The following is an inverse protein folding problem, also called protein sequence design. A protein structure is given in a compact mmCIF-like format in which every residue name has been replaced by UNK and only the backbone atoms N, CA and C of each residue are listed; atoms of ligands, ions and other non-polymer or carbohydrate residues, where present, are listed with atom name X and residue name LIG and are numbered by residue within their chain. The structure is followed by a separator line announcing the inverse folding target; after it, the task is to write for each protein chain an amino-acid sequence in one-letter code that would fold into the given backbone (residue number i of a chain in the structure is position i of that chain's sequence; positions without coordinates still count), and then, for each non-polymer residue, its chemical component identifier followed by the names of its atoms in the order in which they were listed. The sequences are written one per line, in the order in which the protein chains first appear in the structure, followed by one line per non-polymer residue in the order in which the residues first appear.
data_IF_711730695173
#
_entry.id   IF_711730695173
#
_cell.length_a   1.000
_cell.length_b   1.000
_cell.length_c   1.000
_cell.angle_alpha   90.00
_cell.angle_beta   90.00
_cell.angle_gamma   90.00
#
_symmetry.space_group_name_H-M   'P 1'
#
loop_
_entity.id
_entity.type
_entity.pdbx_description
1 polymer ?
#
# COMPACT_ATOMS: atom_id res chain seq x y z
N UNK A 1 -1.80 24.59 -18.65
CA UNK A 1 -0.81 23.74 -18.09
C UNK A 1 -1.49 22.88 -16.89
N UNK A 2 -1.12 21.79 -16.96
CA UNK A 2 -1.54 20.82 -16.38
C UNK A 2 -0.86 20.36 -14.72
N UNK A 3 -1.81 20.95 -13.93
CA UNK A 3 -1.40 21.14 -12.44
C UNK A 3 -1.81 19.42 -11.65
N UNK A 4 -0.81 19.28 -10.78
CA UNK A 4 -1.29 18.09 -10.03
C UNK A 4 -2.40 18.65 -8.64
N UNK A 5 -3.37 18.10 -8.77
CA UNK A 5 -4.10 18.60 -7.51
C UNK A 5 -4.33 17.96 -6.53
N UNK A 6 -3.76 16.27 -6.18
CA UNK A 6 -3.67 15.38 -5.54
C UNK A 6 -2.74 14.33 -5.69
N UNK A 7 -2.21 14.08 -4.14
CA UNK A 7 -1.22 12.58 -4.56
C UNK A 7 -1.72 11.68 -3.46
N UNK A 8 -1.82 10.99 -3.76
CA UNK A 8 -1.78 9.56 -2.57
C UNK A 8 -0.91 8.30 -2.14
N UNK A 9 -0.29 7.79 -1.46
CA UNK A 9 1.13 7.01 -1.45
C UNK A 9 0.72 6.09 -0.67
N UNK A 10 0.63 4.78 -0.67
CA UNK A 10 0.76 3.90 0.04
C UNK A 10 2.52 2.68 -0.03
N UNK A 11 3.29 2.83 1.12
CA UNK A 11 4.32 2.19 1.06
C UNK A 11 4.44 1.36 2.08
N UNK A 12 5.46 0.22 1.95
CA UNK A 12 5.88 -0.38 2.57
C UNK A 12 7.70 -0.10 3.57
N UNK A 13 6.89 -0.32 4.58
CA UNK A 13 8.28 0.40 5.15
C UNK A 13 9.48 -0.71 5.02
N UNK A 14 10.33 0.26 5.51
CA UNK A 14 11.94 -0.69 5.05
C UNK A 14 12.51 -1.81 6.16
N UNK A 15 13.28 -2.02 5.68
CA UNK A 15 13.69 -3.36 6.13
C UNK A 15 14.04 -3.54 7.47
N UNK A 16 13.63 -4.61 7.77
CA UNK A 16 13.38 -5.05 9.32
C UNK A 16 14.20 -6.41 9.94
N UNK A 17 14.26 -6.35 11.35
CA UNK A 17 15.03 -7.74 11.68
C UNK A 17 13.35 -8.67 11.64
N UNK A 18 13.73 -9.85 11.67
CA UNK A 18 12.31 -11.19 12.12
C UNK A 18 11.78 -10.96 13.40
N UNK A 19 10.81 -11.10 13.28
CA UNK A 19 9.71 -10.38 14.86
C UNK A 19 10.17 -11.62 15.39
N UNK A 20 10.46 -12.81 15.18
CA UNK A 20 10.67 -14.18 16.21
C UNK A 20 12.35 -14.16 16.43
N UNK A 21 12.46 -15.20 17.20
CA UNK A 21 13.84 -15.85 17.66
C UNK A 21 15.05 -16.01 16.72
N UNK A 22 15.75 -15.22 16.01
CA UNK A 22 16.88 -15.62 15.62
C UNK A 22 18.34 -16.52 16.33
N UNK A 23 18.29 -18.17 16.24
CA UNK A 23 18.46 -18.66 16.74
C UNK A 23 20.12 -18.97 17.03
N UNK A 24 20.48 -18.58 15.85
CA UNK A 24 22.07 -18.80 15.67
C UNK A 24 22.63 -17.03 15.91
N UNK A 25 23.55 -17.22 16.87
CA UNK A 25 24.18 -15.74 17.25
C UNK A 25 24.84 -14.86 16.08
N UNK A 26 25.37 -15.83 15.41
CA UNK A 26 25.82 -15.00 14.44
C UNK A 26 24.99 -14.36 13.54
N UNK A 27 23.39 -14.51 13.33
CA UNK A 27 22.83 -14.00 12.34
C UNK A 27 22.04 -12.83 13.73
N UNK A 28 21.90 -12.68 14.96
CA UNK A 28 21.58 -12.51 15.97
C UNK A 28 22.54 -10.85 15.93
N UNK A 29 23.39 -10.66 15.53
CA UNK A 29 24.17 -9.74 15.75
C UNK A 29 24.52 -8.66 14.55
N UNK A 30 23.89 -9.14 13.45
CA UNK A 30 23.49 -8.27 12.43
C UNK A 30 22.02 -7.35 12.93
N UNK A 31 21.16 -7.88 13.78
CA UNK A 31 20.47 -6.88 14.15
C UNK A 31 20.51 -6.37 15.22
N UNK A 32 20.93 -5.28 15.23
CA UNK A 32 21.97 -4.72 16.63
C UNK A 32 20.70 -3.34 17.29
N UNK A 33 19.81 -3.08 16.08
CA UNK A 33 18.57 -2.18 17.35
C UNK A 33 17.66 -3.15 17.31
N UNK A 34 17.58 -4.41 17.51
CA UNK A 34 16.67 -5.72 18.21
C UNK A 34 15.35 -6.58 17.30
N UNK A 35 15.26 -7.42 17.34
CA UNK A 35 13.85 -7.75 16.77
C UNK A 35 12.98 -7.27 16.62
N UNK A 36 12.52 -7.39 15.25
CA UNK A 36 10.97 -6.53 14.86
C UNK A 36 11.46 -4.95 14.58
N UNK A 37 12.64 -4.75 14.73
CA UNK A 37 13.47 -3.28 14.81
C UNK A 37 13.58 -3.52 13.01
N UNK A 38 14.13 -1.83 12.54
CA UNK A 38 14.37 -1.58 11.56
C UNK A 38 15.56 -1.40 11.66
N UNK A 39 16.41 -2.64 10.44
CA UNK A 39 17.80 -2.22 10.20
C UNK A 39 18.10 -1.18 9.68
N UNK A 40 19.82 -0.53 10.11
CA UNK A 40 20.18 0.19 9.25
C UNK A 40 20.15 0.43 7.89
N UNK A 41 19.96 -0.60 7.18
CA UNK A 41 19.48 -0.70 5.39
C UNK A 41 17.99 -0.14 5.40
N UNK A 42 17.41 -0.79 6.56
CA UNK A 42 15.73 -0.22 6.12
C UNK A 42 15.97 1.15 6.74
N UNK A 43 16.63 2.05 7.63
CA UNK A 43 16.55 2.94 7.69
C UNK A 43 16.99 3.86 6.75
N UNK A 44 18.61 3.25 5.68
CA UNK A 44 18.81 4.15 4.73
C UNK A 44 18.16 4.33 3.63
N UNK A 45 17.71 2.83 3.30
CA UNK A 45 16.19 2.76 2.28
C UNK A 45 14.95 3.95 2.74
N UNK A 46 14.55 4.38 3.76
CA UNK A 46 13.20 5.13 4.28
C UNK A 46 14.12 6.69 3.63
N UNK A 47 15.39 6.46 3.87
CA UNK A 47 15.94 8.12 3.96
C UNK A 47 16.27 8.57 2.80
N UNK A 48 16.92 7.76 1.84
CA UNK A 48 16.52 7.55 0.37
C UNK A 48 15.34 8.08 -0.62
N UNK A 49 14.46 6.97 -0.21
CA UNK A 49 12.66 6.93 -0.33
C UNK A 49 12.23 8.66 -0.01
N UNK A 50 12.67 9.01 1.02
CA UNK A 50 12.53 10.77 1.46
C UNK A 50 13.36 11.52 0.81
N UNK A 51 14.12 11.36 0.15
CA UNK A 51 14.92 12.13 -1.06
C UNK A 51 14.43 12.03 -2.08
N UNK A 52 13.93 10.57 -2.98
CA UNK A 52 13.22 10.71 -3.78
C UNK A 52 11.43 11.37 -3.86
N UNK A 53 11.31 11.34 -2.53
CA UNK A 53 9.51 12.26 -2.97
C UNK A 53 9.89 13.57 -2.72
N UNK A 54 11.09 14.31 -1.80
CA UNK A 54 11.59 15.56 -2.46
C UNK A 54 11.52 15.74 -3.38
N UNK A 55 12.59 15.65 -4.07
CA UNK A 55 12.79 15.54 -5.09
C UNK A 55 11.36 15.98 -6.16
N UNK A 56 10.82 14.94 -5.99
CA UNK A 56 9.19 14.50 -6.99
C UNK A 56 8.58 15.63 -6.19
N UNK A 57 8.20 16.24 -5.12
CA UNK A 57 6.83 17.20 -4.85
C UNK A 57 7.49 18.29 -4.20
N UNK A 58 8.30 18.35 -3.64
CA UNK A 58 9.12 19.87 -3.02
C UNK A 58 9.76 20.80 -4.27
N UNK A 59 10.94 19.56 -4.86
CA UNK A 59 11.48 21.08 -6.46
C UNK A 59 10.31 21.20 -7.37
N UNK A 60 9.54 20.27 -7.67
CA UNK A 60 8.00 20.52 -8.37
C UNK A 60 7.23 21.81 -8.38
N UNK A 61 7.33 21.95 -6.93
CA UNK A 61 6.86 22.93 -6.27
C UNK A 61 5.44 22.92 -5.90
N UNK A 62 5.35 21.29 -5.97
CA UNK A 62 3.51 20.33 -5.25
C UNK A 62 3.36 20.66 -4.28
N UNK A 63 4.59 20.56 -3.11
CA UNK A 63 4.53 20.60 -1.49
C UNK A 63 5.51 21.64 -1.20
N UNK A 64 4.81 22.84 -0.56
CA UNK A 64 5.59 24.04 0.42
C UNK A 64 6.21 23.69 1.22
N UNK A 65 7.18 23.75 1.70
CA UNK A 65 8.23 23.34 2.87
C UNK A 65 7.79 24.46 4.10
N UNK A 66 7.89 24.33 5.20
CA UNK A 66 8.03 23.13 5.51
C UNK A 66 6.78 22.28 5.84
N UNK A 67 6.45 21.44 5.87
CA UNK A 67 5.70 20.22 6.06
C UNK A 67 4.69 20.57 7.20
N UNK A 68 3.74 20.55 6.93
CA UNK A 68 3.01 20.26 8.04
C UNK A 68 2.61 19.24 8.87
N UNK A 69 3.25 19.21 9.86
CA UNK A 69 3.10 17.52 10.41
C UNK A 69 1.92 16.88 10.77
N UNK A 70 1.64 15.71 10.18
CA UNK A 70 0.48 15.49 9.63
C UNK A 70 0.44 13.44 10.52
N UNK A 71 -0.36 13.12 10.85
CA UNK A 71 -0.23 11.49 11.40
C UNK A 71 -0.10 11.02 10.10
N UNK A 72 0.57 10.08 10.59
CA UNK A 72 0.77 8.94 9.09
C UNK A 72 -0.37 7.57 9.28
N UNK A 73 -1.80 7.83 8.68
CA UNK A 73 -2.31 6.34 9.16
C UNK A 73 -1.42 4.81 9.09
N UNK A 74 -1.46 4.21 9.83
CA UNK A 74 -1.36 2.75 9.99
C UNK A 74 -2.74 1.93 9.87
N UNK A 75 -2.41 1.04 8.99
CA UNK A 75 -3.71 0.03 8.22
C UNK A 75 -3.30 -1.31 8.43
N UNK A 76 -3.55 -1.80 9.11
CA UNK A 76 -3.16 -3.07 9.32
C UNK A 76 -4.21 -4.24 10.61
N UNK A 77 -4.30 -2.97 11.83
CA UNK A 77 -5.12 -4.22 12.93
C UNK A 77 -6.94 -4.78 12.36
N UNK A 78 -7.35 -4.03 11.66
CA UNK A 78 -8.82 -4.92 11.65
C UNK A 78 -8.81 -5.71 10.93
N UNK A 79 -7.42 -6.14 9.95
CA UNK A 79 -7.60 -7.93 9.32
C UNK A 79 -7.93 -8.89 9.91
N UNK A 80 -6.19 -8.60 11.25
CA UNK A 80 -6.60 -9.93 11.74
C UNK A 80 -7.49 -10.16 13.05
N UNK A 81 -8.55 -9.16 12.84
CA UNK A 81 -9.73 -9.59 14.00
C UNK A 81 -10.85 -10.17 12.89
N UNK A 82 -10.87 -9.97 11.95
CA UNK A 82 -11.66 -10.52 11.16
C UNK A 82 -11.55 -12.13 10.84
N UNK A 83 -9.89 -12.42 10.88
CA UNK A 83 -9.75 -13.80 10.65
C UNK A 83 -9.73 -14.64 12.07
N UNK A 84 -10.63 -14.17 12.76
CA UNK A 84 -10.30 -14.99 14.04
C UNK A 84 -8.61 -15.28 14.90
N UNK A 85 -8.08 -14.59 14.47
CA UNK A 85 -6.99 -14.61 14.98
C UNK A 85 -6.89 -13.55 16.50
N UNK A 86 -7.85 -13.96 17.32
CA UNK A 86 -8.12 -13.30 18.43
C UNK A 86 -7.30 -14.15 19.75
N UNK A 87 -7.05 -13.45 20.77
CA UNK A 87 -6.37 -14.36 21.71
C UNK A 87 -6.97 -15.44 22.07
N UNK A 88 -8.22 -16.04 21.68
CA UNK A 88 -8.88 -16.75 21.93
C UNK A 88 -9.05 -18.42 20.97
N UNK A 89 -8.27 -17.97 19.72
CA UNK A 89 -8.05 -19.17 18.94
C UNK A 89 -7.62 -20.77 19.24
N UNK A 90 -7.78 -21.60 19.01
CA UNK A 90 -7.32 -22.99 19.34
C UNK A 90 -6.23 -22.78 18.21
N UNK A 91 -5.51 -22.45 17.25
CA UNK A 91 -4.90 -22.52 15.88
C UNK A 91 -3.80 -21.87 16.21
N UNK A 92 -4.11 -20.52 16.55
CA UNK A 92 -3.00 -19.48 16.90
C UNK A 92 -3.07 -18.79 17.76
N UNK A 93 -2.27 -17.98 19.17
CA UNK A 93 -3.04 -17.63 20.21
C UNK A 93 -3.03 -16.18 20.05
N UNK A 94 -2.22 -15.44 18.89
CA UNK A 94 -1.41 -14.02 18.78
C UNK A 94 -1.12 -14.16 17.24
N UNK A 95 -0.74 -12.80 16.97
CA UNK A 95 -0.20 -12.70 15.65
C UNK A 95 1.12 -12.79 15.80
N UNK A 96 1.94 -13.19 16.80
CA UNK A 96 3.29 -13.71 17.13
C UNK A 96 3.19 -15.35 16.54
N UNK A 97 2.94 -15.45 17.21
CA UNK A 97 2.30 -17.59 16.86
C UNK A 97 1.78 -18.08 15.58
N UNK A 98 1.00 -17.03 14.83
CA UNK A 98 1.41 -17.13 13.37
C UNK A 98 2.07 -16.37 12.43
N UNK A 99 2.92 -15.07 13.20
CA UNK A 99 4.33 -14.76 12.56
C UNK A 99 5.47 -16.29 12.80
N UNK A 100 5.48 -16.57 14.17
CA UNK A 100 6.57 -17.91 14.00
C UNK A 100 5.53 -18.73 13.17
N UNK A 101 4.32 -19.02 13.10
CA UNK A 101 4.33 -20.36 11.70
C UNK A 101 4.36 -20.03 9.96
N UNK A 102 4.12 -18.95 9.78
CA UNK A 102 3.85 -18.19 8.71
C UNK A 102 6.04 -18.48 8.50
N UNK A 103 6.79 -18.00 9.56
CA UNK A 103 8.43 -18.02 9.41
C UNK A 103 8.85 -19.65 9.03
N UNK A 104 8.47 -20.68 9.69
CA UNK A 104 8.58 -21.78 9.68
C UNK A 104 8.24 -22.60 8.33
N UNK A 105 6.94 -22.00 7.79
CA UNK A 105 6.75 -22.55 6.41
C UNK A 105 7.44 -22.08 5.42
N UNK A 106 8.40 -20.95 5.14
CA UNK A 106 8.76 -20.49 4.17
C UNK A 106 10.02 -21.63 3.51
N UNK A 107 10.00 -22.50 4.10
CA UNK A 107 11.13 -23.56 3.99
C UNK A 107 10.49 -24.62 2.66
N UNK A 108 9.25 -23.93 2.18
CA UNK A 108 8.92 -25.22 0.85
C UNK A 108 8.22 -24.04 0.07
N UNK A 109 8.98 -23.95 -0.99
CA UNK A 109 8.99 -22.69 -2.21
C UNK A 109 7.11 -22.84 -2.80
N UNK A 110 6.57 -24.36 -2.69
CA UNK A 110 4.98 -23.99 -3.57
C UNK A 110 4.10 -23.64 -2.19
N UNK A 111 4.26 -24.24 -0.94
CA UNK A 111 3.31 -23.83 -0.04
C UNK A 111 3.57 -22.64 0.42
N UNK A 112 4.81 -21.58 0.39
CA UNK A 112 5.00 -20.30 0.56
C UNK A 112 3.90 -19.41 -0.67
N UNK A 113 3.96 -20.13 -2.14
CA UNK A 113 3.04 -19.34 -2.92
C UNK A 113 1.47 -19.51 -2.39
N UNK A 114 1.06 -20.80 -1.75
CA UNK A 114 -0.19 -20.99 -1.54
C UNK A 114 -0.57 -20.02 -0.32
N UNK A 115 0.18 -20.09 0.80
CA UNK A 115 0.13 -19.29 2.14
C UNK A 115 -0.17 -18.23 1.51
N UNK A 116 0.80 -17.50 0.99
CA UNK A 116 1.19 -15.81 0.13
C UNK A 116 -0.35 -15.02 -0.59
N UNK A 117 -0.88 -16.60 -1.38
CA UNK A 117 -1.75 -16.25 -2.10
C UNK A 117 -2.82 -15.83 -1.00
N UNK A 118 -2.84 -16.70 -0.44
CA UNK A 118 -4.04 -16.48 0.77
C UNK A 118 -3.86 -15.29 1.56
N UNK A 119 -2.76 -15.55 2.42
CA UNK A 119 -2.57 -14.07 2.81
C UNK A 119 -2.93 -12.62 2.12
N UNK A 120 -2.79 -12.44 0.82
CA UNK A 120 -3.33 -11.17 0.50
C UNK A 120 -4.67 -11.11 -0.27
N UNK A 121 -4.99 -12.75 -0.58
CA UNK A 121 -6.53 -13.25 -1.25
C UNK A 121 -6.12 -12.66 -2.89
N UNK A 122 -4.91 -13.11 -3.50
CA UNK A 122 -5.00 -12.90 -4.30
C UNK A 122 -5.76 -14.21 -5.35
N UNK A 123 -6.62 -14.02 -5.91
CA UNK A 123 -7.30 -14.81 -6.26
C UNK A 123 -9.00 -15.16 -6.05
N UNK A 124 -9.23 -14.32 -4.93
CA UNK A 124 -10.11 -14.27 -4.34
C UNK A 124 -10.64 -12.95 -4.13
N UNK A 125 -12.01 -12.65 -4.80
CA UNK A 125 -12.84 -11.54 -4.87
C UNK A 125 -13.24 -11.16 -3.35
N UNK A 126 -13.34 -11.95 -2.76
CA UNK A 126 -14.29 -11.74 -1.01
C UNK A 126 -12.79 -11.19 -0.34
N UNK A 127 -11.56 -12.03 0.05
CA UNK A 127 -10.82 -12.05 0.61
C UNK A 127 -10.06 -10.48 0.39
N UNK A 128 -9.88 -10.45 -0.85
CA UNK A 128 -9.45 -8.72 -1.73
C UNK A 128 -10.14 -7.86 -1.09
N UNK A 129 -11.91 -7.76 -1.04
CA UNK A 129 -12.77 -6.66 -0.67
C UNK A 129 -12.20 -6.79 1.07
N UNK A 130 -12.01 -8.17 1.79
CA UNK A 130 -11.46 -8.18 3.19
C UNK A 130 -10.30 -7.45 3.24
N UNK A 131 -9.03 -7.96 3.20
CA UNK A 131 -8.04 -7.29 3.07
C UNK A 131 -7.50 -5.74 2.74
N UNK A 132 -8.02 -5.13 1.87
CA UNK A 132 -8.04 -4.38 1.14
C UNK A 132 -9.04 -3.08 1.00
N UNK A 133 -10.00 -4.18 0.97
CA UNK A 133 -11.22 -2.61 0.09
C UNK A 133 -11.33 -1.61 0.87
N UNK A 134 -11.44 -1.77 2.22
CA UNK A 134 -11.49 -0.81 3.18
C UNK A 134 -10.92 0.45 2.66
N UNK A 135 -9.42 0.26 2.48
CA UNK A 135 -8.31 1.08 2.08
C UNK A 135 -8.31 1.45 1.05
N UNK A 136 -8.52 0.70 -0.41
CA UNK A 136 -9.47 1.22 -1.39
C UNK A 136 -10.60 2.46 -1.96
N UNK A 137 -11.67 1.82 -0.90
CA UNK A 137 -12.82 2.97 -0.75
C UNK A 137 -12.11 3.63 -0.43
N UNK A 138 -11.57 4.26 0.75
CA UNK A 138 -11.26 5.03 1.63
C UNK A 138 -9.79 6.64 0.39
N UNK A 139 -9.17 5.12 -0.57
CA UNK A 139 -8.64 6.46 -1.32
C UNK A 139 -9.60 6.86 -2.63
N UNK A 140 -10.47 6.22 -2.70
CA UNK A 140 -11.33 6.59 -3.66
C UNK A 140 -12.09 7.84 -3.40
N UNK A 141 -12.88 7.94 -1.94
CA UNK A 141 -13.55 8.53 -1.72
C UNK A 141 -12.64 9.76 -1.36
N UNK A 142 -11.36 10.01 -0.98
CA UNK A 142 -10.38 10.96 -0.50
C UNK A 142 -9.93 12.05 -2.28
N UNK A 143 -10.22 10.88 -3.18
CA UNK A 143 -10.18 11.65 -4.72
C UNK A 143 -11.54 12.83 -4.72
N UNK A 144 -12.53 11.70 -4.64
CA UNK A 144 -13.67 12.20 -4.80
C UNK A 144 -14.05 13.74 -3.78
N UNK A 145 -13.76 13.96 -2.58
CA UNK A 145 -13.48 15.23 -1.56
C UNK A 145 -12.85 15.68 -2.15
N UNK A 146 -11.37 15.52 -2.76
CA UNK A 146 -10.39 16.51 -3.26
C UNK A 146 -10.52 16.97 -4.69
N UNK A 147 -11.26 16.74 -5.20
CA UNK A 147 -11.83 17.21 -6.82
C UNK A 147 -12.63 17.91 -6.20
N UNK A 148 -13.75 17.71 -5.65
CA UNK A 148 -15.17 18.79 -5.44
C UNK A 148 -14.40 20.47 -4.41
N UNK A 149 -13.43 19.97 -3.43
CA UNK A 149 -12.32 20.70 -2.84
C UNK A 149 -12.00 21.61 -4.11
N UNK A 150 -11.31 21.55 -4.82
CA UNK A 150 -10.51 21.94 -6.06
C UNK A 150 -11.91 22.52 -6.78
N UNK A 151 -12.70 22.00 -7.14
CA UNK A 151 -13.92 22.62 -8.56
C UNK A 151 -14.22 24.05 -7.13
N UNK A 152 -14.64 23.69 -5.99
CA UNK A 152 -15.23 24.72 -4.97
C UNK A 152 -14.69 26.05 -5.22
N UNK A 153 -13.25 25.43 -4.48
CA UNK A 153 -12.19 26.80 -3.99
C UNK A 153 -11.11 27.04 -5.53
N UNK A 154 -11.14 26.27 -6.12
CA UNK A 154 -10.02 26.32 -7.59
C UNK A 154 -8.08 25.52 -6.98
N UNK A 155 -8.39 25.53 -5.94
CA UNK A 155 -7.09 24.71 -4.94
C UNK A 155 -7.36 23.29 -3.90
N UNK A 156 -6.78 22.76 -4.17
CA UNK A 156 -6.55 21.92 -2.87
C UNK A 156 -5.83 22.52 -1.66
N UNK A 157 -6.17 22.89 -0.27
CA UNK A 157 -5.54 24.06 0.53
C UNK A 157 -4.70 22.43 1.76
N UNK A 158 -5.07 21.57 2.11
CA UNK A 158 -4.97 20.98 2.65
C UNK A 158 -4.77 19.50 2.33
N UNK A 159 -3.76 18.46 3.48
CA UNK A 159 -3.64 17.25 2.61
C UNK A 159 -3.34 16.55 1.12
N UNK A 160 -2.91 17.64 0.34
CA UNK A 160 -1.96 17.26 -0.92
C UNK A 160 -1.21 16.24 -1.12
N UNK A 161 -0.88 15.55 -0.15
CA UNK A 161 0.06 14.37 -0.11
C UNK A 161 -0.59 13.53 1.25
N UNK A 162 -1.18 12.55 0.84
CA UNK A 162 -1.47 11.53 2.12
C UNK A 162 -0.27 10.43 1.81
N UNK A 163 0.01 9.61 3.24
CA UNK A 163 0.88 8.29 3.18
C UNK A 163 0.41 7.41 4.06
N UNK A 164 0.29 6.47 3.20
CA UNK A 164 0.06 5.35 4.24
C UNK A 164 1.61 4.26 4.75
N UNK A 165 1.79 3.93 5.34
CA UNK A 165 2.66 3.27 5.81
C UNK A 165 2.00 1.90 6.37
N UNK A 166 2.65 0.77 5.84
CA UNK A 166 1.97 -0.89 5.77
C UNK A 166 3.02 -1.49 5.41
N UNK A 167 2.15 -3.04 4.84
CA UNK A 167 3.34 -4.27 4.78
C UNK A 167 3.18 -4.53 3.60
N UNK A 168 4.30 -5.85 3.03
CA UNK A 168 4.10 -6.01 1.70
C UNK A 168 2.52 -6.67 0.96
N UNK A 169 1.91 -7.45 1.75
CA UNK A 169 0.68 -7.96 1.97
C UNK A 169 -0.55 -7.06 1.45
N UNK A 170 -0.43 -6.19 2.22
CA UNK A 170 -1.36 -4.78 1.73
C UNK A 170 -1.20 -3.97 0.47
N UNK A 171 0.26 -4.19 0.74
CA UNK A 171 0.55 -3.23 -1.00
C UNK A 171 -0.16 -3.99 -2.48
N UNK A 172 0.35 -5.85 -1.93
CA UNK A 172 -0.03 -6.68 -3.16
C UNK A 172 -1.53 -6.56 -3.06
N UNK A 173 -2.51 -6.99 -2.21
CA UNK A 173 -3.44 -6.90 -1.75
C UNK A 173 -4.40 -5.53 -2.86
N UNK A 174 -3.68 -4.62 -2.56
CA UNK A 174 -4.04 -3.15 -3.16
C UNK A 174 -4.06 -3.54 -4.77
N UNK A 175 -2.29 -3.67 -5.35
CA UNK A 175 -2.07 -4.09 -6.32
C UNK A 175 -3.60 -5.13 -7.12
N UNK A 176 -3.47 -6.15 -6.47
CA UNK A 176 -4.75 -7.04 -6.93
C UNK A 176 -6.02 -6.64 -6.84
N UNK A 177 -6.62 -5.54 -6.39
CA UNK A 177 -7.59 -4.75 -6.23
C UNK A 177 -8.08 -3.79 -7.23
N UNK A 178 -6.68 -3.20 -7.74
CA UNK A 178 -6.90 -2.44 -8.38
C UNK A 178 -6.45 -3.27 -9.77
N UNK A 179 -6.08 -4.27 -9.78
CA UNK A 179 -5.83 -5.30 -10.96
C UNK A 179 -4.59 -5.06 -11.86
N UNK A 180 -3.74 -4.21 -11.39
CA UNK A 180 -2.29 -3.54 -11.95
C UNK A 180 -0.98 -4.74 -11.52
N UNK A 181 -1.18 -5.79 -10.42
CA UNK A 181 -0.16 -6.79 -9.57
C UNK A 181 0.76 -7.10 -10.84
N UNK A 182 0.10 -7.85 -11.98
CA UNK A 182 0.96 -8.05 -12.37
C UNK A 182 1.76 -7.29 -13.43
N UNK A 183 1.37 -6.49 -14.02
CA UNK A 183 2.35 -5.30 -14.59
C UNK A 183 3.20 -4.38 -13.58
N UNK A 184 2.98 -4.58 -12.18
CA UNK A 184 3.47 -3.66 -10.87
C UNK A 184 5.19 -4.79 -10.25
N UNK A 185 4.56 -6.18 -10.23
CA UNK A 185 5.47 -6.65 -9.22
C UNK A 185 5.78 -8.38 -10.69
N UNK A 186 4.87 -8.40 -11.28
CA UNK A 186 4.95 -9.78 -12.19
C UNK A 186 4.63 -11.08 -11.18
N UNK A 187 5.30 -12.06 -10.99
CA UNK A 187 4.95 -13.26 -10.07
C UNK A 187 5.49 -12.21 -8.88
N UNK A 188 6.48 -11.66 -8.24
CA UNK A 188 7.39 -11.37 -7.26
C UNK A 188 6.33 -11.09 -6.03
N UNK A 189 6.84 -10.32 -4.31
CA UNK A 189 6.26 -9.45 -3.83
C UNK A 189 6.81 -8.20 -3.62
N UNK A 190 6.02 -6.59 -3.50
CA UNK A 190 6.74 -5.93 -3.18
C UNK A 190 7.76 -6.20 -2.17
N UNK A 191 8.80 -5.85 -2.80
CA UNK A 191 10.08 -5.38 -1.75
C UNK A 191 10.22 -4.41 -0.96
N UNK A 192 10.90 -4.72 0.16
CA UNK A 192 11.35 -2.98 1.19
C UNK A 192 10.77 -1.81 0.67
N UNK A 193 10.49 -0.91 0.99
CA UNK A 193 10.53 0.71 0.87
C UNK A 193 10.05 1.02 -0.93
N UNK A 194 9.14 -0.03 -1.67
CA UNK A 194 8.03 0.02 -2.12
C UNK A 194 6.98 0.51 -1.84
N UNK A 195 6.43 1.56 -3.42
CA UNK A 195 5.55 2.25 -2.99
C UNK A 195 4.31 2.02 -4.25
N UNK A 196 3.43 2.25 -3.59
CA UNK A 196 2.40 2.73 -4.96
C UNK A 196 1.52 4.50 -5.26
N UNK A 197 1.65 4.74 -6.19
CA UNK A 197 1.44 6.51 -6.18
C UNK A 197 0.38 6.19 -6.67
N UNK A 198 -0.97 7.22 -6.41
CA UNK A 198 -1.58 7.88 -7.05
C UNK A 198 -1.78 9.17 -6.98
N UNK A 199 -1.83 9.73 -8.43
CA UNK A 199 -1.75 11.27 -8.48
C UNK A 199 -2.99 11.72 -9.33
N UNK A 200 -3.69 12.73 -8.93
CA UNK A 200 -4.56 13.23 -9.80
C UNK A 200 -4.06 14.47 -10.26
N UNK A 201 -4.13 14.82 -11.73
CA UNK A 201 -3.96 16.03 -12.36
C UNK A 201 -5.60 16.71 -12.89
N UNK A 202 -4.96 17.84 -13.22
CA UNK A 202 -5.85 18.65 -14.06
C UNK A 202 -5.16 19.52 -14.90
N UNK A 203 -6.30 19.96 -15.75
CA UNK A 203 -6.10 20.42 -16.77
C UNK A 203 -7.29 21.28 -17.62
N UNK A 204 -7.70 22.23 -17.52
CA UNK A 204 -9.21 22.90 -18.34
C UNK A 204 -10.07 22.49 -17.17
N UNK A 205 -10.35 22.54 -16.14
CA UNK A 205 -10.92 21.32 -15.70
C UNK A 205 -11.24 20.08 -15.69
N UNK A 206 -10.85 19.12 -16.85
CA UNK A 206 -10.36 18.28 -16.80
C UNK A 206 -9.92 17.58 -16.05
N UNK A 207 -9.97 16.22 -15.23
CA UNK A 207 -9.57 15.54 -14.28
C UNK A 207 -8.85 14.10 -14.50
N UNK A 208 -7.68 13.91 -14.71
CA UNK A 208 -6.85 12.39 -14.44
C UNK A 208 -5.91 12.01 -13.52
N UNK A 209 -6.23 10.67 -13.44
CA UNK A 209 -5.17 9.76 -12.36
C UNK A 209 -4.68 8.61 -13.48
N UNK A 210 -3.08 9.29 -12.42
CA UNK A 210 -2.07 8.74 -13.01
C UNK A 210 -1.67 7.18 -11.67
N UNK A 211 -0.76 5.66 -11.92
CA UNK A 211 -0.36 5.34 -11.13
C UNK A 211 0.60 5.26 -11.26
N UNK A 212 1.40 4.87 -9.93
CA UNK A 212 3.04 4.35 -10.31
C UNK A 212 2.63 3.54 -9.22
N UNK A 213 3.88 2.18 -9.86
CA UNK A 213 4.55 1.74 -8.57
C UNK A 213 6.08 1.68 -8.64
N UNK A 214 6.81 2.09 -7.81
CA UNK A 214 8.37 2.23 -6.99
C UNK A 214 8.77 0.94 -6.54
N UNK A 215 9.79 0.35 -7.22
CA UNK A 215 10.09 -0.62 -6.64
C UNK A 215 11.01 -0.03 -5.52
N UNK A 216 11.34 -0.56 -4.07
CA UNK A 216 12.24 -0.27 -2.96
C UNK A 216 13.98 -0.45 -3.49
N UNK A 217 14.02 -0.75 -4.95
CA UNK A 217 15.65 -1.02 -5.11
C UNK A 217 15.79 -0.26 -6.15
N UNK A 218 14.81 0.49 -7.16
CA UNK A 218 14.49 0.92 -8.26
C UNK A 218 14.60 2.68 -8.17
N UNK A 219 15.83 3.25 -9.07
CA UNK A 219 15.81 4.24 -9.00
C UNK A 219 14.88 5.38 -9.30
N UNK A 220 13.66 4.84 -10.15
CA UNK A 220 12.16 5.37 -10.45
C UNK A 220 11.34 4.28 -10.49
N UNK A 221 10.04 5.17 -10.63
CA UNK A 221 9.12 4.40 -10.44
C UNK A 221 8.52 3.87 -12.11
N UNK A 222 7.91 2.99 -12.07
CA UNK A 222 6.84 2.25 -13.48
C UNK A 222 5.61 2.91 -13.08
N UNK A 223 5.04 3.34 -14.38
CA UNK A 223 3.54 3.80 -14.76
C UNK A 223 3.41 2.62 -14.88
N UNK A 224 2.01 2.49 -14.36
CA UNK A 224 1.24 1.16 -14.65
C UNK A 224 -0.49 1.04 -14.43
N UNK A 225 -0.74 2.57 -15.37
CA UNK A 225 -2.37 3.64 -15.09
C UNK A 225 -3.15 2.32 -15.74
N UNK A 226 -2.38 2.17 -16.89
CA UNK A 226 -3.24 0.99 -17.83
C UNK A 226 -3.41 -0.42 -17.38
N UNK A 227 -3.07 -0.49 -16.56
CA UNK A 227 -3.13 -2.36 -15.70
C UNK A 227 -4.18 -1.82 -14.81
N UNK A 228 -4.44 -1.01 -14.52
CA UNK A 228 -5.66 -0.14 -13.23
C UNK A 228 -7.35 -0.41 -14.10
N UNK A 229 -8.20 -1.63 -13.36
CA UNK A 229 -9.28 -1.82 -13.29
C UNK A 229 -10.02 -0.56 -14.22
N UNK A 230 -10.61 -0.25 -15.17
CA UNK A 230 -11.81 0.04 -15.45
C UNK A 230 -10.82 1.55 -16.21
N UNK A 231 -9.28 1.59 -16.33
CA UNK A 231 -8.91 2.54 -17.15
C UNK A 231 -8.35 2.27 -18.79
N UNK A 232 -8.99 2.90 -19.83
CA UNK A 232 -8.14 2.02 -21.03
C UNK A 232 -7.81 3.31 -21.49
N UNK A 233 -7.04 4.09 -21.00
CA UNK A 233 -5.42 4.58 -21.36
C UNK A 233 -4.93 5.53 -20.44
N UNK A 234 -3.81 5.78 -20.50
CA UNK A 234 -2.93 6.95 -19.62
C UNK A 234 -3.05 8.16 -20.38
N UNK A 235 -3.12 9.32 -19.62
CA UNK A 235 -3.63 9.28 -18.20
C UNK A 235 -5.01 9.14 -18.58
N UNK A 236 -5.67 8.45 -17.42
CA UNK A 236 -7.33 7.54 -17.13
C UNK A 236 -7.93 9.11 -16.89
N UNK A 237 -8.94 9.39 -17.28
CA UNK A 237 -10.02 9.39 -17.14
C UNK A 237 -10.97 9.31 -15.44
N UNK A 238 -10.56 10.54 -14.69
CA UNK A 238 -10.63 10.37 -13.47
C UNK A 238 -12.16 9.95 -13.10
N UNK A 239 -13.77 9.73 -13.96
CA UNK A 239 -14.49 8.97 -13.53
C UNK A 239 -14.79 7.40 -14.08
N UNK A 240 -13.73 7.04 -15.09
CA UNK A 240 -13.18 5.97 -15.97
C UNK A 240 -12.44 5.08 -13.97
N UNK A 241 -11.16 6.10 -13.61
CA UNK A 241 -10.45 5.79 -12.40
C UNK A 241 -11.52 5.46 -11.38
N UNK A 242 -12.25 6.11 -10.90
CA UNK A 242 -13.42 5.95 -10.12
C UNK A 242 -14.84 4.95 -10.00
N UNK A 243 -14.80 4.52 -11.29
CA UNK A 243 -15.44 3.16 -11.56
C UNK A 243 -14.51 1.96 -11.07
N UNK A 244 -13.55 2.35 -10.75
CA UNK A 244 -12.41 1.06 -10.30
C UNK A 244 -12.88 0.26 -9.61
N UNK A 245 -13.33 -0.85 -9.68
CA UNK A 245 -13.19 -2.03 -8.38
C UNK A 245 -13.98 -2.09 -7.75
N UNK A 246 -15.59 -1.70 -8.02
CA UNK A 246 -16.52 -2.01 -7.38
C UNK A 246 -16.76 -3.34 -6.32
N UNK A 247 -16.47 -4.29 -7.37
CA UNK A 247 -16.74 -5.97 -6.60
C UNK A 247 -15.33 -6.25 -5.73
N UNK A 248 -13.89 -5.06 -5.56
CA UNK A 248 -12.76 -5.34 -4.48
C UNK A 248 -12.88 -4.37 -3.66
N UNK A 249 -14.07 -3.37 -3.40
CA UNK A 249 -14.15 -2.12 -2.21
C UNK A 249 -15.30 -2.49 -1.32
N UNK A 250 -14.97 -2.21 -0.12
CA UNK A 250 -16.00 -2.63 1.49
C UNK A 250 -15.95 -0.92 2.09
N UNK A 251 -17.04 -0.64 2.26
CA UNK A 251 -17.33 0.40 3.24
C UNK A 251 -17.11 0.33 4.43
N UNK A 252 -17.65 -1.18 5.04
CA UNK A 252 -17.40 -1.43 6.25
C UNK A 252 -17.09 -3.12 5.95
N UNK A 253 -16.04 -3.45 6.49
CA UNK A 253 -15.18 -4.63 5.86
C UNK A 253 -16.25 -6.02 6.87
N UNK A 254 -16.46 -5.63 8.30
CA UNK A 254 -17.19 -6.83 9.01
C UNK A 254 -18.45 -7.78 8.18
N UNK A 255 -18.86 -6.62 7.43
CA UNK A 255 -19.68 -7.08 6.45
C UNK A 255 -19.76 -8.16 5.19
N UNK A 256 -18.14 -8.14 5.11
CA UNK A 256 -17.55 -9.25 4.34
C UNK A 256 -17.09 -10.32 5.26
N UNK A 257 -16.62 -10.25 6.65
CA UNK A 257 -15.97 -11.03 7.32
C UNK A 257 -17.15 -12.14 7.78
N UNK A 258 -18.27 -11.92 7.49
CA UNK A 258 -18.92 -13.15 7.86
C UNK A 258 -20.06 -13.46 6.79
N UNK A 259 -19.35 -13.46 5.78
CA UNK A 259 -20.51 -14.20 4.86
C UNK A 259 -19.67 -16.16 5.32
N UNK A 260 -20.27 -16.87 5.20
CA UNK A 260 -21.03 -18.53 5.41
C UNK A 260 -19.38 -19.08 4.86
#
# INVERSE_FOLDING_TARGET
MIGMTKDCQLFRHGARAPHSEVTDAKFKSKFANGLGELTTDGIEGNKKLGKYLEKRYVESKFLRVPLLPQEWPMFEGFVFECLGLHKNTTLFKDAKEFSKMEALYIEKLLLRIQVFAFNVGAGDVTTLQLKQGKLLHTILETFKEKKEEHEKKGKVEKKKLIMYSTQDWILQALLNGIGAAKEAIGEGIPNFNSMIIFEMRTSNKTYTMQVFYKDGEANSEKEITQAVRGCSKTPCPYEEFLSCCNDYKTTDPNTVCHLP
#
